data_IF_874607516763
#
_entry.id   IF_874607516763
#
_cell.length_a   1.000
_cell.length_b   1.000
_cell.length_c   1.000
_cell.angle_alpha   90.00
_cell.angle_beta   90.00
_cell.angle_gamma   90.00
#
_symmetry.space_group_name_H-M   'P 1'
#
loop_
_entity.id
_entity.type
_entity.pdbx_description
1 polymer ?
#
# COMPACT_ATOMS: atom_id res chain seq x y z
N UNK A 1 -19.56 -3.65 17.84
CA UNK A 1 -19.35 -3.61 16.28
C UNK A 1 -20.70 -4.15 15.96
N UNK A 2 -21.58 -3.83 14.68
CA UNK A 2 -22.70 -4.06 14.41
C UNK A 2 -22.37 -4.43 12.59
N UNK A 3 -23.27 -5.88 12.22
CA UNK A 3 -22.91 -6.04 10.68
C UNK A 3 -24.43 -5.13 10.21
N UNK A 4 -23.92 -4.62 9.08
CA UNK A 4 -25.28 -4.09 8.28
C UNK A 4 -25.20 -4.35 6.85
N UNK A 5 -26.37 -5.04 6.21
CA UNK A 5 -26.60 -5.01 4.64
C UNK A 5 -26.46 -3.82 4.28
N UNK A 6 -25.37 -3.89 2.98
CA UNK A 6 -25.03 -2.32 2.23
C UNK A 6 -26.14 -1.75 1.52
N UNK A 7 -27.31 -2.23 1.69
CA UNK A 7 -28.42 -1.97 1.01
C UNK A 7 -29.15 -0.68 2.14
N UNK A 8 -28.65 -0.68 3.72
CA UNK A 8 -28.78 0.03 4.80
C UNK A 8 -28.09 1.31 4.85
N UNK A 9 -26.92 0.79 4.47
CA UNK A 9 -25.85 1.94 4.78
C UNK A 9 -25.92 3.17 3.85
N UNK A 10 -25.81 4.24 4.19
CA UNK A 10 -26.18 5.94 3.81
C UNK A 10 -24.90 6.63 4.12
N UNK A 11 -24.56 8.01 3.32
CA UNK A 11 -23.58 8.75 3.77
C UNK A 11 -23.49 9.05 5.03
N UNK A 12 -22.18 9.09 5.46
CA UNK A 12 -21.94 9.28 6.67
C UNK A 12 -22.05 8.49 7.54
N UNK A 13 -22.31 7.36 7.52
CA UNK A 13 -22.36 5.68 8.13
C UNK A 13 -20.42 5.40 8.42
N UNK A 14 -20.48 4.91 9.33
CA UNK A 14 -19.19 4.29 9.67
C UNK A 14 -18.54 3.24 9.86
N UNK A 15 -17.52 2.52 8.73
CA UNK A 15 -17.07 1.81 8.23
C UNK A 15 -15.80 1.56 9.10
N UNK A 16 -15.25 0.20 8.70
CA UNK A 16 -14.21 -0.33 9.59
C UNK A 16 -12.95 -1.33 8.88
N UNK A 17 -12.14 -0.92 8.84
CA UNK A 17 -10.64 -1.01 8.18
C UNK A 17 -9.92 -1.90 9.48
N UNK A 18 -9.52 -3.10 9.56
CA UNK A 18 -8.53 -3.32 10.45
C UNK A 18 -6.81 -3.17 10.19
N UNK A 19 -6.27 -2.34 11.14
CA UNK A 19 -4.72 -2.46 10.64
C UNK A 19 -4.08 -3.37 11.55
N UNK A 20 -3.09 -4.35 10.30
CA UNK A 20 -2.12 -5.15 11.12
C UNK A 20 -1.73 -4.28 12.45
N UNK A 21 -1.63 -4.98 13.63
CA UNK A 21 -1.29 -5.02 14.30
C UNK A 21 0.10 -5.62 14.96
N UNK A 22 0.35 -7.01 14.06
CA UNK A 22 1.72 -7.75 14.77
C UNK A 22 3.03 -7.16 14.12
N UNK A 23 3.88 -7.63 15.21
CA UNK A 23 5.20 -6.84 15.16
C UNK A 23 6.08 -8.36 14.91
N UNK A 24 6.78 -8.36 13.78
CA UNK A 24 7.96 -9.74 13.46
C UNK A 24 9.21 -9.28 13.43
N UNK A 25 9.66 -8.87 14.49
CA UNK A 25 11.48 -8.60 13.50
C UNK A 25 12.07 -9.31 13.06
N UNK A 26 12.66 -8.71 11.82
CA UNK A 26 13.96 -9.65 11.23
C UNK A 26 14.94 -9.00 11.26
N UNK A 27 16.06 -9.86 11.72
CA UNK A 27 17.01 -9.09 12.02
C UNK A 27 18.61 -9.19 10.69
N UNK A 28 17.98 -10.59 9.92
CA UNK A 28 19.34 -10.55 8.95
C UNK A 28 18.46 -11.28 7.69
N UNK A 29 18.78 -10.60 6.39
CA UNK A 29 18.38 -11.64 5.44
C UNK A 29 19.18 -12.00 4.80
N UNK A 30 19.46 -13.08 3.54
CA UNK A 30 20.55 -13.97 2.81
C UNK A 30 20.49 -12.77 1.71
N UNK A 31 21.79 -12.63 1.61
CA UNK A 31 21.95 -12.34 -0.42
C UNK A 31 22.25 -13.34 -1.10
N UNK A 32 21.44 -13.79 -2.21
CA UNK A 32 22.04 -14.33 -3.43
C UNK A 32 23.32 -14.53 -3.84
N UNK A 33 24.07 -13.40 -3.56
CA UNK A 33 25.32 -13.34 -3.77
C UNK A 33 26.28 -14.90 -4.08
N UNK A 34 25.98 -15.55 -4.58
CA UNK A 34 27.29 -16.58 -5.09
C UNK A 34 27.71 -16.21 -6.38
N UNK A 35 28.98 -15.67 -6.21
CA UNK A 35 30.16 -15.36 -7.49
C UNK A 35 29.44 -16.12 -8.46
N UNK A 36 29.00 -16.23 -9.65
CA UNK A 36 29.44 -16.79 -10.73
C UNK A 36 30.44 -16.91 -11.50
N UNK A 37 31.25 -18.36 -11.44
CA UNK A 37 32.37 -18.77 -12.21
C UNK A 37 33.17 -17.76 -13.33
N UNK A 38 32.07 -16.75 -13.72
CA UNK A 38 33.06 -15.67 -14.96
C UNK A 38 32.35 -14.27 -14.05
N UNK A 39 32.02 -14.17 -13.04
CA UNK A 39 32.00 -12.96 -12.80
C UNK A 39 33.35 -12.04 -11.58
N UNK A 40 34.05 -11.57 -12.90
CA UNK A 40 35.61 -10.92 -12.06
C UNK A 40 35.54 -9.53 -12.39
N UNK A 41 34.48 -8.64 -12.41
CA UNK A 41 34.04 -7.12 -11.73
C UNK A 41 33.29 -6.71 -10.55
N UNK A 42 32.78 -7.87 -10.11
CA UNK A 42 31.87 -7.19 -9.36
C UNK A 42 32.26 -7.57 -7.55
N UNK A 43 32.61 -6.82 -6.82
CA UNK A 43 33.13 -6.69 -5.54
C UNK A 43 31.91 -7.43 -4.64
N UNK A 44 32.20 -8.30 -3.34
CA UNK A 44 31.78 -9.36 -2.60
C UNK A 44 30.78 -7.86 -2.38
N UNK A 45 29.74 -8.51 -2.00
CA UNK A 45 28.54 -7.79 -0.57
C UNK A 45 28.59 -9.06 0.48
N UNK A 46 28.06 -8.53 1.96
CA UNK A 46 27.56 -9.22 2.88
C UNK A 46 26.70 -10.47 2.14
N UNK A 47 27.22 -11.63 2.64
CA UNK A 47 26.36 -12.80 2.56
C UNK A 47 24.76 -12.69 3.14
N UNK A 48 24.93 -11.90 4.45
CA UNK A 48 23.36 -11.52 5.08
C UNK A 48 23.76 -10.09 5.38
N UNK A 49 22.31 -9.67 4.82
CA UNK A 49 22.40 -8.49 5.19
C UNK A 49 21.42 -7.56 6.24
N UNK A 50 22.01 -7.21 7.54
CA UNK A 50 21.44 -6.38 8.50
C UNK A 50 19.83 -5.61 8.23
N UNK A 51 18.96 -6.15 8.65
CA UNK A 51 17.48 -5.18 8.88
C UNK A 51 17.42 -3.77 9.47
N UNK A 52 18.12 -3.01 9.48
CA UNK A 52 18.61 -2.16 9.89
C UNK A 52 17.66 -0.78 9.39
N UNK A 53 17.93 -0.31 10.39
CA UNK A 53 17.11 1.65 9.91
C UNK A 53 17.96 1.78 8.67
N UNK A 54 19.09 2.04 8.54
CA UNK A 54 19.60 2.45 7.23
C UNK A 54 19.89 1.33 6.24
N UNK A 55 19.03 0.10 6.70
CA UNK A 55 19.43 -0.77 5.31
C UNK A 55 17.56 -0.13 4.79
N UNK A 56 16.78 -0.04 5.80
CA UNK A 56 14.88 0.66 5.72
C UNK A 56 14.96 1.67 4.86
N UNK A 57 15.65 2.47 5.37
CA UNK A 57 15.92 3.93 4.42
C UNK A 57 16.67 4.05 3.22
N UNK A 58 17.31 3.26 2.74
CA UNK A 58 18.21 2.57 1.34
C UNK A 58 17.20 1.96 0.26
N UNK A 59 15.93 1.29 1.49
CA UNK A 59 15.13 0.67 0.66
C UNK A 59 13.93 1.16 -0.07
N UNK A 60 13.61 2.36 0.91
CA UNK A 60 12.97 3.60 0.35
C UNK A 60 12.99 4.04 -0.67
N UNK A 61 14.32 4.80 -0.88
CA UNK A 61 14.91 5.34 -1.72
C UNK A 61 14.82 4.35 -3.18
N UNK A 62 15.26 3.02 -2.93
CA UNK A 62 15.22 2.02 -3.93
C UNK A 62 14.38 2.09 -4.37
N UNK A 63 12.89 1.64 -3.83
CA UNK A 63 11.11 1.65 -4.10
C UNK A 63 11.41 3.34 -4.63
N UNK A 64 11.33 4.29 -4.40
CA UNK A 64 11.05 5.42 -5.03
C UNK A 64 11.86 5.60 -6.30
N UNK A 65 13.07 6.00 -6.45
CA UNK A 65 13.82 6.58 -7.12
C UNK A 65 14.93 5.20 -7.81
N UNK A 66 15.06 4.07 -7.62
CA UNK A 66 15.87 2.99 -8.01
C UNK A 66 15.24 2.06 -9.15
N UNK A 67 15.97 1.78 -9.58
CA UNK A 67 15.88 1.02 -11.36
C UNK A 67 17.07 0.48 -11.01
N UNK A 68 16.72 -0.72 -11.96
CA UNK A 68 18.06 -2.08 -12.26
C UNK A 68 17.93 -2.46 -13.98
N UNK A 69 18.99 -2.43 -13.92
CA UNK A 69 19.42 -2.88 -15.71
C UNK A 69 20.63 -3.67 -15.59
N UNK A 70 19.61 -5.24 -16.17
CA UNK A 70 20.38 -6.14 -16.42
C UNK A 70 20.10 -6.88 -17.67
N UNK A 71 22.17 -7.08 -18.64
CA UNK A 71 22.11 -6.95 -19.93
C UNK A 71 23.36 -7.73 -19.81
N UNK A 72 23.43 -8.37 -20.91
CA UNK A 72 24.37 -9.19 -20.87
C UNK A 72 26.45 -8.73 -20.86
N UNK A 73 26.24 -7.34 -21.10
CA UNK A 73 27.64 -6.64 -20.73
C UNK A 73 26.98 -5.43 -19.97
N UNK A 74 26.41 -5.32 -19.19
CA UNK A 74 25.96 -3.93 -18.63
C UNK A 74 24.80 -4.39 -17.65
N UNK A 75 25.38 -5.04 -16.31
CA UNK A 75 24.19 -4.86 -15.32
C UNK A 75 24.80 -3.86 -14.10
N UNK A 76 23.61 -2.97 -13.35
CA UNK A 76 23.91 -1.87 -12.83
C UNK A 76 22.35 -1.88 -11.93
N UNK A 77 22.94 -1.25 -10.71
CA UNK A 77 21.42 -0.27 -9.95
C UNK A 77 21.46 0.94 -9.71
N UNK A 78 20.66 1.62 -10.74
CA UNK A 78 20.68 3.14 -10.58
C UNK A 78 19.47 4.30 -9.64
N UNK A 79 20.36 4.79 -9.21
CA UNK A 79 19.39 5.75 -8.40
C UNK A 79 19.22 6.86 -9.44
N UNK A 80 18.49 8.11 -9.26
CA UNK A 80 18.16 9.20 -10.15
C UNK A 80 17.67 9.91 -9.38
N UNK A 81 17.73 10.49 -8.96
CA UNK A 81 17.63 12.19 -8.10
C UNK A 81 17.71 13.95 -9.19
N UNK A 82 17.11 14.67 -8.72
CA UNK A 82 17.09 16.22 -8.90
C UNK A 82 18.46 16.41 -8.70
N UNK A 83 19.22 17.61 -9.53
CA UNK A 83 20.72 18.10 -9.70
C UNK A 83 21.01 19.04 -8.04
N UNK A 84 19.58 19.37 -7.94
CA UNK A 84 19.22 20.35 -6.05
C UNK A 84 19.06 19.47 -5.25
N UNK A 85 19.07 17.84 -5.05
CA UNK A 85 18.66 16.89 -4.14
C UNK A 85 19.82 15.94 -3.64
N UNK A 86 21.04 17.45 -3.49
CA UNK A 86 22.02 16.87 -3.00
C UNK A 86 22.28 16.02 -1.58
N UNK A 87 21.71 16.31 -1.04
CA UNK A 87 21.11 16.26 0.41
C UNK A 87 20.75 14.69 0.87
N UNK A 88 19.77 14.41 -0.34
CA UNK A 88 19.66 12.48 -1.02
C UNK A 88 20.26 11.84 -1.37
N UNK A 89 21.10 12.27 -2.45
CA UNK A 89 22.17 12.00 -2.85
C UNK A 89 23.42 11.63 -1.95
N UNK A 90 23.42 12.55 -1.42
CA UNK A 90 24.71 12.42 0.17
C UNK A 90 24.30 11.01 0.90
N UNK A 91 23.04 11.31 1.23
CA UNK A 91 22.75 10.33 2.18
C UNK A 91 22.62 8.94 1.63
N UNK A 92 22.11 8.57 0.47
CA UNK A 92 22.22 7.48 -0.24
C UNK A 92 23.84 6.75 -0.53
N UNK A 93 24.47 7.71 -1.09
CA UNK A 93 26.31 6.85 -0.92
C UNK A 93 26.06 6.77 0.11
N UNK A 94 26.42 7.32 1.31
CA UNK A 94 26.70 7.22 2.61
C UNK A 94 25.70 5.45 3.07
N UNK A 95 25.12 5.24 2.47
CA UNK A 95 23.82 4.11 2.92
C UNK A 95 24.79 3.05 2.19
N UNK A 96 24.72 3.04 0.65
CA UNK A 96 25.07 2.24 -0.05
C UNK A 96 26.34 1.82 0.25
N UNK A 97 27.63 2.85 0.77
CA UNK A 97 29.46 2.30 1.63
C UNK A 97 28.56 1.18 3.05
N UNK A 98 27.48 1.99 4.11
CA UNK A 98 27.43 1.35 5.44
C UNK A 98 27.11 -0.26 5.00
N UNK A 99 25.87 -0.21 4.42
CA UNK A 99 24.40 -1.34 4.32
C UNK A 99 25.61 -2.53 3.31
N UNK A 100 25.84 -2.28 2.04
CA UNK A 100 26.88 -3.06 1.39
C UNK A 100 27.85 -3.00 1.07
N UNK A 101 29.32 -2.40 1.57
CA UNK A 101 30.25 -2.08 1.72
C UNK A 101 30.84 -1.40 0.21
N UNK A 102 29.90 -0.85 -0.14
CA UNK A 102 30.17 -0.18 -2.06
C UNK A 102 30.33 1.22 -1.93
N UNK A 103 31.39 1.24 -3.51
CA UNK A 103 31.59 2.50 -3.58
C UNK A 103 30.36 2.70 -4.98
N UNK A 104 29.75 4.07 -4.91
CA UNK A 104 28.46 4.16 -6.21
C UNK A 104 29.47 5.39 -7.08
N UNK A 105 29.34 5.26 -8.36
CA UNK A 105 30.08 6.26 -9.20
C UNK A 105 28.40 7.30 -9.42
N UNK A 106 28.58 8.65 -9.07
CA UNK A 106 27.38 9.58 -9.20
C UNK A 106 28.20 10.20 -11.25
N UNK A 107 26.93 10.05 -11.78
CA UNK A 107 27.06 10.91 -12.92
C UNK A 107 26.34 12.30 -12.92
N UNK A 108 26.67 13.91 -13.17
CA UNK A 108 25.32 14.61 -13.12
C UNK A 108 25.00 14.91 -14.67
N UNK A 109 23.58 15.00 -15.23
CA UNK A 109 23.53 15.32 -16.52
C UNK A 109 22.80 16.66 -16.07
N UNK A 110 23.60 17.76 -16.68
CA UNK A 110 23.01 19.32 -16.57
C UNK A 110 21.69 19.46 -17.72
N UNK A 111 21.81 19.00 -18.86
CA UNK A 111 20.69 19.33 -19.86
C UNK A 111 19.33 18.84 -19.27
N UNK A 112 19.38 16.99 -18.62
CA UNK A 112 18.10 16.81 -18.09
C UNK A 112 17.73 17.74 -16.41
N UNK A 113 18.89 17.92 -15.74
CA UNK A 113 19.00 18.50 -14.18
C UNK A 113 18.75 17.14 -13.15
N UNK A 114 19.62 16.20 -13.81
CA UNK A 114 19.42 14.81 -12.78
C UNK A 114 21.06 14.60 -12.51
N UNK A 115 20.88 13.97 -11.25
CA UNK A 115 21.95 12.95 -10.82
C UNK A 115 21.96 11.33 -10.26
N UNK A 116 22.65 10.83 -11.14
CA UNK A 116 22.57 9.52 -11.50
C UNK A 116 23.64 8.82 -10.74
N UNK A 117 23.08 8.14 -9.64
CA UNK A 117 23.92 7.20 -8.53
C UNK A 117 24.10 5.78 -9.06
N UNK A 118 25.25 5.09 -9.88
CA UNK A 118 25.41 3.94 -10.15
C UNK A 118 26.24 2.96 -9.85
N UNK A 119 25.56 1.87 -9.48
CA UNK A 119 26.28 0.64 -8.45
C UNK A 119 26.61 -0.16 -9.55
N UNK A 120 28.22 -0.80 -9.85
CA UNK A 120 27.91 -1.94 -10.79
C UNK A 120 28.11 -2.76 -10.01
N UNK A 121 27.15 -3.80 -9.69
CA UNK A 121 27.21 -4.91 -8.66
C UNK A 121 26.21 -5.81 -9.27
N UNK A 122 26.95 -6.93 -9.98
CA UNK A 122 25.68 -8.21 -10.31
C UNK A 122 24.80 -8.37 -9.32
N UNK A 123 25.51 -9.06 -8.30
CA UNK A 123 24.51 -9.22 -6.90
C UNK A 123 24.05 -8.69 -6.32
N UNK A 124 24.23 -7.07 -6.20
CA UNK A 124 23.29 -6.13 -5.50
C UNK A 124 22.09 -6.28 -6.57
N UNK A 125 22.52 -5.86 -7.63
CA UNK A 125 21.35 -5.54 -8.85
C UNK A 125 20.53 -6.74 -8.87
N UNK A 126 20.88 -8.08 -8.44
CA UNK A 126 19.87 -8.96 -9.06
C UNK A 126 18.86 -8.93 -7.64
N UNK A 127 20.01 -9.23 -6.53
CA UNK A 127 19.25 -8.92 -5.09
C UNK A 127 17.91 -8.16 -4.86
N UNK A 128 18.10 -6.65 -5.19
CA UNK A 128 17.32 -5.71 -5.15
C UNK A 128 16.14 -6.14 -6.08
N UNK A 129 16.45 -6.54 -7.07
CA UNK A 129 15.40 -7.08 -8.47
C UNK A 129 14.48 -8.08 -7.76
N UNK A 130 15.08 -8.81 -7.11
CA UNK A 130 14.22 -10.07 -6.53
C UNK A 130 13.11 -9.65 -5.38
N UNK A 131 13.99 -8.67 -4.39
CA UNK A 131 13.10 -8.39 -3.61
C UNK A 131 12.26 -7.32 -3.52
N UNK A 132 12.54 -6.61 -4.43
CA UNK A 132 11.75 -5.20 -4.43
C UNK A 132 10.94 -4.91 -5.98
N UNK A 133 11.14 -5.87 -6.74
CA UNK A 133 10.53 -6.18 -8.14
C UNK A 133 11.68 -5.67 -9.64
N UNK A 134 10.97 -5.45 -10.79
CA UNK A 134 12.31 -5.41 -11.71
C UNK A 134 11.83 -3.65 -12.42
N UNK A 135 10.05 -3.44 -12.74
CA UNK A 135 9.87 -2.15 -13.27
C UNK A 135 8.92 -1.48 -11.99
N UNK A 136 8.52 -0.74 -12.54
CA UNK A 136 8.43 0.60 -11.78
C UNK A 136 5.94 0.00 -10.89
N UNK A 137 5.72 -0.71 -11.79
CA UNK A 137 4.50 -1.39 -11.78
C UNK A 137 4.58 -2.43 -10.78
N UNK A 138 5.41 -3.28 -10.74
CA UNK A 138 6.11 -4.76 -10.14
C UNK A 138 6.26 -3.74 -8.93
N UNK A 139 6.99 -2.95 -8.89
CA UNK A 139 7.79 -2.51 -7.72
C UNK A 139 6.67 -3.21 -5.97
N UNK A 140 7.65 -3.61 -5.26
CA UNK A 140 6.59 -3.71 -4.27
C UNK A 140 7.75 -3.93 -2.92
N UNK A 141 6.99 -3.65 -1.96
CA UNK A 141 7.68 -3.90 -0.21
C UNK A 141 7.54 -5.56 0.04
N UNK A 142 8.66 -6.30 0.32
CA UNK A 142 8.73 -7.70 0.89
C UNK A 142 7.16 -8.08 2.11
N UNK A 143 7.07 -8.92 2.22
CA UNK A 143 6.39 -8.88 2.89
C UNK A 143 6.47 -8.75 4.78
N UNK A 144 7.69 -9.40 4.74
CA UNK A 144 8.35 -9.74 6.21
C UNK A 144 8.75 -7.83 6.68
N UNK A 145 9.03 -6.87 5.31
CA UNK A 145 8.93 -5.48 5.88
C UNK A 145 7.99 -4.99 6.45
N UNK A 146 6.89 -5.37 6.25
CA UNK A 146 5.61 -5.04 6.28
C UNK A 146 5.12 -5.11 7.90
N UNK A 147 5.59 -5.81 8.56
CA UNK A 147 5.86 -6.72 9.87
C UNK A 147 6.61 -5.99 10.80
N UNK A 148 8.01 -5.61 10.53
CA UNK A 148 8.86 -4.78 11.08
C UNK A 148 8.87 -4.24 12.33
N UNK A 149 9.45 -3.75 13.18
CA UNK A 149 9.35 -2.93 14.05
C UNK A 149 8.88 -1.14 13.69
N UNK A 150 8.02 -0.24 13.70
CA UNK A 150 7.38 1.00 13.44
C UNK A 150 8.40 1.65 13.46
N UNK A 151 9.86 1.58 14.15
CA UNK A 151 10.94 2.25 14.04
C UNK A 151 11.66 2.28 12.54
N UNK A 152 11.54 0.75 12.50
CA UNK A 152 11.84 0.37 11.02
C UNK A 152 11.14 1.08 9.93
N UNK A 153 9.87 0.77 10.18
CA UNK A 153 9.08 1.13 8.94
C UNK A 153 8.88 2.53 8.90
N UNK A 154 9.13 3.37 9.70
CA UNK A 154 9.00 5.01 9.81
C UNK A 154 10.60 5.13 9.25
N UNK A 155 11.66 5.22 8.85
CA UNK A 155 12.52 4.92 8.01
C UNK A 155 12.41 4.59 6.87
N UNK A 156 11.90 3.63 6.23
CA UNK A 156 11.42 2.90 4.83
C UNK A 156 10.57 4.17 4.71
N UNK A 157 9.54 4.74 5.41
CA UNK A 157 8.58 5.74 4.81
C UNK A 157 9.78 6.88 4.32
N UNK A 158 10.34 7.28 5.20
CA UNK A 158 11.13 8.55 5.48
C UNK A 158 12.09 7.87 4.02
N UNK A 159 12.58 7.20 3.53
CA UNK A 159 13.14 6.66 2.44
C UNK A 159 12.44 6.74 1.09
N UNK A 160 11.28 6.64 0.99
CA UNK A 160 10.05 6.51 0.09
C UNK A 160 9.75 8.27 -0.30
N UNK A 161 9.26 8.73 0.94
CA UNK A 161 9.14 10.10 0.69
C UNK A 161 10.20 11.29 0.51
N UNK A 162 11.76 10.66 0.87
CA UNK A 162 12.49 11.69 0.27
C UNK A 162 13.20 11.68 -1.47
N UNK A 163 12.80 10.40 -2.01
CA UNK A 163 12.77 10.43 -3.26
C UNK A 163 11.28 10.78 -3.86
N UNK A 164 10.44 9.95 -3.93
CA UNK A 164 8.73 10.55 -4.84
C UNK A 164 8.06 11.10 -3.57
N UNK A 165 8.45 11.58 -3.16
CA UNK A 165 7.44 12.50 -1.55
C UNK A 165 7.56 13.97 -2.06
N UNK A 166 6.16 14.50 -2.19
CA UNK A 166 6.00 15.63 -2.20
C UNK A 166 5.60 16.11 -1.09
N UNK A 167 6.25 17.49 -0.49
CA UNK A 167 5.30 17.89 1.01
C UNK A 167 5.34 19.80 0.46
N UNK A 168 4.32 20.27 0.76
CA UNK A 168 3.70 21.95 1.10
C UNK A 168 4.20 22.35 2.60
N UNK A 169 4.52 23.07 3.03
CA UNK A 169 4.84 23.26 4.22
C UNK A 169 4.20 24.02 4.49
N UNK A 170 3.28 25.19 3.91
CA UNK A 170 2.82 26.39 3.78
C UNK A 170 1.27 26.47 3.99
N UNK A 171 0.91 25.27 2.67
CA UNK A 171 -0.13 24.50 2.64
C UNK A 171 -0.11 23.29 3.50
N UNK A 172 0.14 23.24 4.27
CA UNK A 172 0.46 21.57 4.97
C UNK A 172 -0.24 20.33 4.44
N UNK A 173 0.16 19.79 3.30
CA UNK A 173 -0.02 19.04 2.73
C UNK A 173 0.95 17.77 2.15
N UNK A 174 1.36 16.70 2.10
CA UNK A 174 2.22 15.65 1.92
C UNK A 174 1.40 14.28 1.00
N UNK A 175 2.05 14.12 -0.04
CA UNK A 175 1.43 13.26 -1.29
C UNK A 175 2.73 12.68 -1.49
N UNK A 176 2.30 11.02 -2.07
CA UNK A 176 3.22 10.00 -2.87
C UNK A 176 2.44 9.80 -3.92
N UNK A 177 2.70 9.54 -5.17
CA UNK A 177 2.39 8.72 -5.98
C UNK A 177 3.23 7.78 -6.89
N UNK A 178 2.60 6.83 -7.40
CA UNK A 178 3.05 5.64 -7.63
C UNK A 178 2.21 4.67 -8.82
N UNK A 179 2.64 4.13 -10.03
CA UNK A 179 2.07 3.53 -10.84
C UNK A 179 2.01 2.10 -10.56
N UNK A 180 2.44 1.51 -9.45
CA UNK A 180 2.50 -0.13 -8.68
C UNK A 180 0.70 0.39 -7.77
N UNK A 181 -0.05 -0.24 -7.91
CA UNK A 181 -0.98 -0.62 -6.75
C UNK A 181 -0.71 -1.57 -5.74
N UNK A 182 -0.02 -2.44 -5.51
CA UNK A 182 0.71 -3.18 -4.81
C UNK A 182 1.17 -2.07 -3.37
N UNK A 183 2.01 -1.55 -4.24
CA UNK A 183 3.36 -0.02 -3.63
C UNK A 183 2.10 0.31 -2.83
N UNK A 184 1.29 0.76 -3.44
CA UNK A 184 0.38 2.11 -3.17
C UNK A 184 -0.84 1.53 -1.62
N UNK A 185 -0.89 0.12 -1.62
CA UNK A 185 -1.80 -0.07 -0.44
C UNK A 185 -0.52 -0.47 1.01
N UNK A 186 0.70 -0.65 0.28
CA UNK A 186 1.60 -1.25 1.38
C UNK A 186 1.42 0.29 1.94
N UNK A 187 2.13 1.25 1.19
CA UNK A 187 2.47 2.62 1.78
C UNK A 187 1.05 3.23 2.35
N UNK A 188 -0.22 2.94 2.13
CA UNK A 188 -1.26 2.92 2.99
C UNK A 188 -1.35 2.50 4.15
N UNK A 189 -1.04 1.31 4.22
CA UNK A 189 -1.04 -0.10 5.50
C UNK A 189 0.04 0.67 6.13
N UNK A 190 1.34 1.21 5.38
CA UNK A 190 2.41 1.18 6.27
C UNK A 190 2.05 2.89 6.99
N UNK A 191 1.33 3.71 6.28
CA UNK A 191 1.46 4.98 7.29
C UNK A 191 -0.07 5.01 8.61
N UNK A 192 -0.91 3.64 8.35
CA UNK A 192 -2.18 3.30 8.65
C UNK A 192 -1.48 2.74 10.25
N UNK A 193 -0.42 1.68 10.31
CA UNK A 193 0.50 0.99 11.44
C UNK A 193 1.26 2.55 12.36
N UNK A 194 1.64 3.52 11.63
CA UNK A 194 2.26 4.90 12.19
C UNK A 194 1.14 5.30 12.69
N UNK A 195 -0.61 5.56 12.72
CA UNK A 195 -1.09 5.88 12.97
C UNK A 195 -1.21 7.54 12.53
N UNK A 196 -0.89 7.33 11.11
CA UNK A 196 -1.42 8.17 10.14
C UNK A 196 -2.29 7.68 9.26
N UNK A 197 -3.49 8.63 9.00
CA UNK A 197 -4.50 8.40 7.75
C UNK A 197 -4.67 9.12 6.35
N UNK A 198 -4.04 8.35 5.66
CA UNK A 198 -3.80 8.44 4.29
C UNK A 198 -5.35 8.55 3.93
N UNK A 199 -5.75 9.43 2.33
CA UNK A 199 -6.63 9.31 1.07
C UNK A 199 -5.94 9.10 -0.03
N UNK A 200 -6.26 7.70 0.19
CA UNK A 200 -5.87 6.90 -1.94
C UNK A 200 -6.90 7.20 -2.54
N UNK A 201 -5.89 7.83 -3.84
CA UNK A 201 -7.27 7.85 -5.14
C UNK A 201 -6.48 7.05 -5.93
N UNK A 202 -7.22 6.72 -7.00
CA UNK A 202 -7.03 6.10 -8.54
C UNK A 202 -6.79 7.61 -9.55
N UNK A 203 -5.99 7.65 -10.20
CA UNK A 203 -5.85 8.28 -11.54
C UNK A 203 -5.97 7.54 -12.74
N UNK A 204 -7.35 7.41 -13.16
CA UNK A 204 -7.31 7.58 -14.25
C UNK A 204 -6.79 7.30 -16.12
N UNK A 205 -5.94 6.43 -16.64
CA UNK A 205 -5.32 7.14 -17.75
C UNK A 205 -5.83 7.96 -18.27
N UNK A 206 -4.75 9.01 -19.00
CA UNK A 206 -5.37 10.50 -19.88
C UNK A 206 -4.10 11.05 -20.47
N UNK A 207 -4.62 11.46 -21.49
CA UNK A 207 -3.30 11.87 -22.71
C UNK A 207 -3.43 13.81 -22.22
N UNK A 208 -2.09 14.13 -21.74
CA UNK A 208 -1.64 15.70 -21.84
C UNK A 208 -0.91 15.82 -22.38
N UNK A 209 -1.05 16.83 -23.67
CA UNK A 209 -0.39 17.13 -24.64
C UNK A 209 1.03 16.20 -24.94
N UNK A 210 0.14 15.14 -25.58
CA UNK A 210 0.77 14.54 -26.33
C UNK A 210 2.00 13.32 -25.38
N UNK A 211 1.60 13.34 -24.24
CA UNK A 211 1.94 12.48 -23.34
C UNK A 211 0.97 11.62 -22.80
N UNK A 212 1.48 9.98 -22.90
CA UNK A 212 0.11 8.72 -22.33
C UNK A 212 0.64 8.59 -20.92
N UNK A 213 -0.43 9.47 -20.02
CA UNK A 213 0.23 9.19 -18.56
C UNK A 213 -0.69 7.32 -18.37
N UNK A 214 -0.52 6.83 -17.52
CA UNK A 214 -1.13 5.49 -17.49
C UNK A 214 -1.79 5.74 -16.19
N UNK A 215 -2.85 4.31 -15.78
CA UNK A 215 -2.99 4.92 -14.42
C UNK A 215 -1.80 4.63 -13.05
N UNK A 216 -2.43 5.62 -12.36
CA UNK A 216 -1.83 5.61 -11.14
C UNK A 216 -2.24 6.31 -9.71
N UNK A 217 -2.10 5.81 -8.85
CA UNK A 217 -2.11 6.35 -7.51
C UNK A 217 -1.55 6.96 -7.05
N UNK A 218 -2.56 7.77 -6.06
CA UNK A 218 -2.29 8.91 -5.09
C UNK A 218 -2.63 8.40 -3.92
N UNK A 219 -1.50 9.02 -2.96
CA UNK A 219 -1.39 9.09 -1.55
C UNK A 219 -1.50 10.42 -0.73
N UNK A 220 -2.53 11.02 0.01
CA UNK A 220 -2.67 12.19 0.26
C UNK A 220 -2.35 12.27 1.72
N UNK A 221 -2.17 12.66 2.83
CA UNK A 221 -2.13 13.21 4.07
C UNK A 221 -2.23 14.48 4.28
N UNK A 222 -3.46 15.10 4.48
CA UNK A 222 -3.98 16.13 4.66
C UNK A 222 -4.38 16.83 6.13
N UNK A 223 -4.82 15.85 6.89
CA UNK A 223 -5.12 16.07 8.20
C UNK A 223 -3.89 16.27 9.20
N UNK A 224 -4.63 17.14 10.21
CA UNK A 224 -3.11 17.97 10.95
C UNK A 224 -2.57 16.77 11.83
N UNK A 225 -3.22 15.97 12.63
CA UNK A 225 -2.78 15.30 13.42
C UNK A 225 -1.86 13.95 12.53
N UNK A 226 -2.18 13.45 11.68
CA UNK A 226 -1.11 12.82 10.67
C UNK A 226 -0.15 13.44 10.42
N UNK A 227 -0.06 14.76 9.79
CA UNK A 227 0.79 15.43 9.46
C UNK A 227 1.71 15.50 10.30
N UNK A 228 1.77 15.98 11.37
CA UNK A 228 2.49 15.68 12.82
C UNK A 228 3.22 14.53 12.57
N UNK A 229 2.74 13.77 13.13
CA UNK A 229 3.46 12.35 12.50
C UNK A 229 3.89 12.03 11.22
N UNK A 230 3.96 12.34 10.23
CA UNK A 230 4.61 12.21 9.39
C UNK A 230 5.72 12.97 8.98
N UNK A 231 5.28 13.96 9.59
CA UNK A 231 6.57 15.43 9.70
C UNK A 231 8.03 15.09 10.84
N UNK A 232 7.41 14.45 11.52
CA UNK A 232 8.60 13.90 12.59
C UNK A 232 9.52 12.54 12.33
N UNK A 233 8.73 11.51 11.27
CA UNK A 233 9.25 10.48 10.37
C UNK A 233 10.04 11.07 9.52
N UNK A 234 9.89 12.39 9.11
CA UNK A 234 10.41 12.88 7.57
C UNK A 234 11.34 13.85 7.97
N UNK A 235 11.46 14.45 9.41
CA UNK A 235 12.15 14.97 10.27
C UNK A 235 11.76 16.65 9.35
N UNK A 236 10.85 16.82 9.12
CA UNK A 236 10.48 18.09 8.64
C UNK A 236 8.96 19.02 9.82
N UNK A 237 9.24 20.15 9.43
CA UNK A 237 8.15 21.25 10.45
C UNK A 237 7.56 21.88 9.39
N UNK A 238 5.73 21.55 9.66
CA UNK A 238 4.85 22.15 8.78
C UNK A 238 4.51 23.05 9.73
N UNK A 239 4.14 24.66 9.08
CA UNK A 239 3.37 26.14 8.97
C UNK A 239 2.06 25.35 9.27
N UNK A 240 1.43 25.03 10.39
CA UNK A 240 -0.04 24.92 10.56
C UNK A 240 -0.32 26.22 10.96
N UNK A 241 -1.31 27.17 10.10
CA UNK A 241 -1.89 28.61 9.86
C UNK A 241 -3.44 27.94 10.65
N UNK A 242 -3.74 27.29 10.22
CA UNK A 242 -5.61 26.18 10.39
C UNK A 242 -5.56 24.34 11.05
N UNK A 243 -6.09 24.39 11.54
CA UNK A 243 -5.81 22.81 12.24
C UNK A 243 -7.00 22.38 10.86
N UNK A 244 -6.66 21.47 10.29
CA UNK A 244 -7.27 20.48 9.05
C UNK A 244 -7.75 19.05 10.26
N UNK A 245 -9.04 18.48 10.31
CA UNK A 245 -9.47 17.65 10.74
C UNK A 245 -9.92 17.04 9.98
N UNK A 246 -10.11 15.36 10.02
CA UNK A 246 -10.86 14.37 8.75
C UNK A 246 -11.87 13.72 9.86
N UNK A 247 -12.98 13.54 9.24
CA UNK A 247 -14.06 12.62 9.98
C UNK A 247 -13.93 10.97 10.32
N UNK A 248 -12.72 10.60 10.05
CA UNK A 248 -11.84 9.42 10.03
C UNK A 248 -10.99 9.74 11.56
N UNK A 249 -10.90 8.20 12.25
CA UNK A 249 -9.78 7.89 13.59
C UNK A 249 -9.73 6.49 13.36
N UNK A 250 -8.71 6.62 14.78
CA UNK A 250 -8.28 5.36 15.02
C UNK A 250 -8.11 5.01 15.74
N UNK A 251 -8.61 4.22 16.35
CA UNK A 251 -8.52 3.04 17.83
C UNK A 251 -8.94 2.25 17.62
N UNK A 252 -8.05 1.21 18.78
CA UNK A 252 -7.73 0.05 19.36
C UNK A 252 -7.37 -1.07 17.96
N UNK A 253 -6.14 -0.37 17.17
CA UNK A 253 -5.73 -1.09 15.74
C UNK A 253 -7.07 -1.00 14.74
N UNK A 254 -7.93 -0.53 14.68
CA UNK A 254 -8.95 -0.06 13.79
C UNK A 254 -9.02 1.26 13.11
N UNK A 255 -9.08 1.27 11.91
CA UNK A 255 -9.77 2.42 11.08
C UNK A 255 -11.29 2.77 11.25
N UNK A 256 -11.75 3.95 11.72
CA UNK A 256 -13.36 4.01 11.19
C UNK A 256 -13.10 5.16 10.30
N UNK A 257 -13.89 5.23 8.95
CA UNK A 257 -14.14 6.14 8.27
C UNK A 257 -15.50 6.34 8.00
N UNK A 258 -15.74 7.41 7.36
CA UNK A 258 -17.23 7.15 7.22
C UNK A 258 -17.29 7.21 5.55
N UNK A 259 -18.71 6.59 5.31
CA UNK A 259 -19.16 6.61 3.75
C UNK A 259 -19.59 8.00 3.05
N UNK A 260 -18.73 8.29 2.52
CA UNK A 260 -19.06 9.59 1.26
C UNK A 260 -19.53 9.64 0.34
N UNK A 261 -20.15 8.55 -0.55
CA UNK A 261 -21.13 8.08 -1.31
C UNK A 261 -21.59 6.47 -1.34
N UNK A 262 -22.46 6.76 -1.99
CA UNK A 262 -23.16 4.96 -2.58
C UNK A 262 -23.94 5.32 -3.91
N UNK A 263 -23.69 4.27 -4.36
CA UNK A 263 -24.07 3.97 -5.72
C UNK A 263 -24.60 2.58 -6.48
N UNK A 264 -25.47 2.64 -7.00
CA UNK A 264 -26.05 1.40 -7.73
C UNK A 264 -25.71 1.32 -9.01
N UNK A 265 -25.08 0.79 -9.17
CA UNK A 265 -24.38 0.02 -11.11
C UNK A 265 -25.06 -1.53 -11.31
N UNK A 266 -25.53 -1.31 -12.66
CA UNK A 266 -25.65 -2.57 -13.12
C UNK A 266 -24.30 -3.54 -13.22
N UNK A 267 -23.88 -4.93 -12.95
CA UNK A 267 -23.03 -5.68 -13.30
C UNK A 267 -23.60 -6.85 -13.73
N UNK A 268 -22.67 -7.03 -14.94
CA UNK A 268 -22.84 -8.38 -15.64
C UNK A 268 -21.60 -9.28 -15.39
N UNK A 269 -21.34 -10.26 -14.37
CA UNK A 269 -19.37 -10.90 -14.05
C UNK A 269 -19.53 -11.56 -12.83
N UNK A 270 -18.70 -12.52 -12.87
CA UNK A 270 -18.71 -13.34 -11.85
C UNK A 270 -18.13 -12.49 -10.53
N UNK A 271 -18.52 -12.93 -9.35
CA UNK A 271 -19.06 -12.62 -7.83
C UNK A 271 -18.18 -13.60 -7.32
N UNK A 272 -17.24 -13.13 -6.41
CA UNK A 272 -16.64 -13.43 -5.13
C UNK A 272 -17.10 -13.64 -3.88
N UNK A 273 -17.02 -14.61 -2.86
CA UNK A 273 -17.41 -14.24 -1.67
C UNK A 273 -16.23 -15.44 -0.81
N UNK A 274 -16.24 -15.33 0.04
CA UNK A 274 -15.29 -16.40 0.85
C UNK A 274 -16.09 -16.96 2.31
N UNK A 275 -15.84 -17.64 2.42
CA UNK A 275 -16.24 -18.64 4.10
C UNK A 275 -15.28 -18.63 4.85
N UNK A 276 -15.33 -18.47 5.93
CA UNK A 276 -14.35 -18.09 6.89
C UNK A 276 -14.74 -18.93 8.27
N UNK A 277 -14.41 -19.56 8.73
CA UNK A 277 -14.74 -20.48 9.94
C UNK A 277 -14.60 -19.78 11.13
N UNK A 278 -15.96 -19.56 12.03
CA UNK A 278 -16.14 -19.01 13.31
C UNK A 278 -15.86 -18.09 13.19
N UNK A 279 -15.46 -16.91 12.46
CA UNK A 279 -15.50 -15.50 12.67
C UNK A 279 -16.75 -14.74 11.42
N UNK A 280 -17.31 -15.51 10.56
CA UNK A 280 -17.71 -15.30 9.12
C UNK A 280 -17.44 -13.86 8.21
N UNK A 281 -16.07 -13.35 8.16
CA UNK A 281 -15.70 -12.58 8.02
C UNK A 281 -14.34 -12.30 7.46
N UNK A 282 -14.08 -11.26 6.18
CA UNK A 282 -12.63 -11.19 5.69
C UNK A 282 -12.08 -9.91 5.52
N UNK A 283 -10.85 -9.38 5.01
CA UNK A 283 -10.23 -8.15 4.96
C UNK A 283 -9.97 -8.40 3.62
N UNK A 284 -10.40 -6.88 2.68
CA UNK A 284 -10.32 -6.81 1.57
C UNK A 284 -9.11 -5.58 1.46
N UNK A 285 -9.00 -5.27 0.62
CA UNK A 285 -8.08 -3.88 0.28
C UNK A 285 -8.71 -2.51 0.83
N UNK A 286 -9.78 -2.47 0.90
CA UNK A 286 -10.74 -1.27 1.15
C UNK A 286 -11.38 -1.51 2.65
N UNK A 287 -11.90 -2.56 3.29
CA UNK A 287 -12.74 -2.84 4.56
C UNK A 287 -13.19 -4.55 5.12
N UNK A 288 -13.28 -4.61 5.91
CA UNK A 288 -13.77 -6.08 6.95
C UNK A 288 -14.88 -6.39 6.07
N UNK A 289 -15.31 -7.27 5.75
CA UNK A 289 -16.64 -7.76 5.26
C UNK A 289 -17.32 -8.95 5.89
N UNK A 290 -18.45 -8.88 6.07
CA UNK A 290 -19.18 -10.09 6.39
C UNK A 290 -18.86 -11.42 5.04
N UNK A 291 -19.20 -12.45 5.23
CA UNK A 291 -19.42 -13.08 4.24
C UNK A 291 -20.89 -13.45 4.07
N UNK A 292 -21.20 -13.39 2.74
CA UNK A 292 -22.77 -13.21 2.09
C UNK A 292 -23.36 -14.49 3.07
N UNK A 293 -24.39 -13.67 3.67
CA UNK A 293 -25.32 -13.84 4.79
C UNK A 293 -26.66 -14.66 4.52
N UNK A 294 -27.57 -14.93 4.68
CA UNK A 294 -28.43 -15.37 4.04
C UNK A 294 -29.92 -14.30 4.57
N UNK A 295 -30.18 -13.21 3.72
CA UNK A 295 -31.49 -12.33 4.80
C UNK A 295 -32.70 -12.73 4.09
N UNK A 296 -33.85 -13.62 4.85
CA UNK A 296 -34.85 -14.44 4.87
C UNK A 296 -35.81 -13.78 5.17
N UNK A 297 -36.76 -12.84 4.55
CA UNK A 297 -37.85 -12.60 4.92
C UNK A 297 -38.84 -13.32 4.38
N UNK A 298 -40.03 -13.64 5.36
CA UNK A 298 -41.02 -14.54 4.95
C UNK A 298 -42.59 -13.60 5.36
N UNK A 299 -43.59 -14.03 4.35
CA UNK A 299 -44.69 -12.87 4.89
C UNK A 299 -45.56 -13.83 4.53
N UNK A 300 -46.61 -14.35 5.72
CA UNK A 300 -47.63 -15.33 5.83
C UNK A 300 -48.94 -14.72 6.09
N UNK A 301 -49.84 -15.34 5.48
CA UNK A 301 -51.20 -14.38 5.49
C UNK A 301 -52.25 -15.64 5.79
N UNK A 302 -52.77 -15.08 6.71
CA UNK A 302 -53.42 -16.33 7.74
C UNK A 302 -55.44 -15.91 7.80
N UNK A 303 -55.99 -16.59 7.59
CA UNK A 303 -57.30 -16.68 7.60
C UNK A 303 -57.91 -17.94 8.15
N UNK A 304 -59.08 -17.91 9.29
CA UNK A 304 -59.86 -19.27 9.94
C UNK A 304 -58.70 -19.87 10.72
N UNK A 305 -57.25 -19.68 11.05
CA UNK A 305 -56.72 -20.56 11.22
C UNK A 305 -55.30 -20.95 10.73
N UNK A 306 -55.63 -20.54 9.30
CA UNK A 306 -55.16 -21.34 7.96
C UNK A 306 -54.18 -20.96 7.20
N UNK A 307 -53.02 -20.65 6.64
CA UNK A 307 -52.27 -20.00 5.81
C UNK A 307 -52.64 -20.25 4.66
N UNK A 308 -53.36 -19.15 3.94
CA UNK A 308 -53.68 -18.95 2.66
C UNK A 308 -53.11 -18.25 1.29
N UNK A 309 -51.44 -17.71 1.93
CA UNK A 309 -50.49 -17.19 1.06
C UNK A 309 -49.50 -16.89 1.70
N UNK A 310 -48.40 -17.61 1.18
CA UNK A 310 -47.12 -17.62 1.90
C UNK A 310 -45.77 -17.32 0.79
N UNK A 311 -45.21 -15.76 0.52
CA UNK A 311 -44.61 -15.28 -0.18
C UNK A 311 -42.68 -15.15 0.88
N UNK A 312 -42.08 -14.95 -0.26
CA UNK A 312 -40.04 -14.69 0.66
C UNK A 312 -39.78 -13.64 -0.11
N UNK A 313 -39.40 -12.79 0.54
CA UNK A 313 -38.22 -12.61 0.19
C UNK A 313 -36.36 -12.60 0.72
N UNK A 314 -35.49 -12.94 0.01
CA UNK A 314 -34.72 -12.93 0.29
C UNK A 314 -33.33 -12.58 -0.25
N UNK A 315 -32.33 -12.58 0.27
CA UNK A 315 -30.82 -11.59 0.00
C UNK A 315 -30.53 -12.95 0.43
N UNK A 316 -30.04 -13.87 -0.58
CA UNK A 316 -29.05 -14.28 0.26
C UNK A 316 -28.74 -15.81 -1.15
N UNK A 317 -27.24 -16.58 -0.88
CA UNK A 317 -26.98 -17.41 -1.87
C UNK A 317 -28.24 -18.34 -2.82
N UNK A 318 -28.31 -18.60 -3.60
CA UNK A 318 -28.64 -19.86 -4.23
C UNK A 318 -29.16 -20.79 -3.15
N UNK A 319 -29.08 -21.65 -2.63
CA UNK A 319 -29.55 -22.29 -1.46
C UNK A 319 -30.29 -21.76 -0.89
N UNK A 320 -30.04 -20.30 -0.04
CA UNK A 320 -31.14 -19.54 0.52
C UNK A 320 -32.52 -19.54 -0.41
N UNK A 321 -32.35 -18.88 -2.22
CA UNK A 321 -33.28 -18.86 -2.52
C UNK A 321 -34.20 -19.95 -3.18
N UNK A 322 -33.61 -21.31 -3.04
CA UNK A 322 -34.17 -22.96 -3.23
C UNK A 322 -34.65 -22.93 -2.05
N UNK A 323 -34.14 -23.19 -0.79
CA UNK A 323 -34.68 -23.25 0.36
C UNK A 323 -36.08 -22.45 0.87
N UNK A 324 -35.95 -21.16 0.55
CA UNK A 324 -37.05 -19.85 1.25
C UNK A 324 -37.97 -20.98 0.02
N UNK A 325 -38.03 -21.13 -1.05
CA UNK A 325 -38.96 -21.65 -2.15
C UNK A 325 -39.40 -22.69 -1.61
N UNK A 326 -38.94 -23.61 -1.53
CA UNK A 326 -39.34 -25.32 -0.89
C UNK A 326 -40.04 -24.66 0.33
N UNK A 327 -39.90 -23.78 1.07
CA UNK A 327 -40.74 -23.77 2.32
C UNK A 327 -41.73 -22.97 2.24
N UNK A 328 -41.89 -22.32 0.70
CA UNK A 328 -43.09 -21.43 0.35
C UNK A 328 -44.31 -22.60 -0.15
N UNK A 329 -43.17 -23.58 -0.50
CA UNK A 329 -44.32 -25.08 -1.33
C UNK A 329 -44.82 -26.13 -0.29
N UNK A 330 -44.31 -26.29 0.59
CA UNK A 330 -44.48 -26.99 2.03
C UNK A 330 -45.38 -26.58 3.30
N UNK A 331 -45.70 -25.47 2.89
CA UNK A 331 -46.50 -24.98 4.14
C UNK A 331 -48.13 -24.67 4.00
#
# INVERSE_FOLDING_TARGET
>A
MTWWHVSHLKKRDIVVYPIPQEIRDVEYIETDAQKLKYDFKSENIPSQIKIDKDFMRFSGYFLSEGSTRVQKYKTYTTLTFNINEKEYVKDCLNLIKKVFGLKAKTEERSVNKTVHILIYNVHLTRFLRKLFGYNAEEKRIPSFMMFLPLDKQAELIRGLWYGDGYIDKEKPRASYSTISKQLAHQIKILLLRQNIIPSVYEEKPRVTKETHHREAYRIYVMETRSLKKLGSILRVKFNFKEQTSCNAWIENGLLFTPITKTEKIEYNGPVHNLEVESTHSYTTNSLVLHNCGDLMTIYIKVKDNKIVDIKFKTFGCAAAIATSSMITELA
#
